data_IF_347180682392
#
_entry.id   IF_347180682392
#
_cell.length_a   1.000
_cell.length_b   1.000
_cell.length_c   1.000
_cell.angle_alpha   90.00
_cell.angle_beta   90.00
_cell.angle_gamma   90.00
#
_symmetry.space_group_name_H-M   'P 1'
#
loop_
_entity.id
_entity.type
_entity.pdbx_description
1 polymer ?
#
# COMPACT_ATOMS: atom_id res chain seq x y z
N UNK A 1 29.14 17.74 -52.59
CA UNK A 1 28.63 16.33 -52.26
C UNK A 1 29.54 15.90 -51.06
N UNK A 2 29.71 16.48 -49.99
CA UNK A 2 30.81 15.66 -48.92
C UNK A 2 30.01 14.20 -48.31
N UNK A 3 30.41 13.27 -49.00
CA UNK A 3 30.39 11.76 -48.11
C UNK A 3 30.52 11.46 -47.20
N UNK A 4 29.50 11.48 -46.19
CA UNK A 4 29.98 11.27 -44.63
C UNK A 4 30.21 9.87 -44.60
N UNK A 5 31.11 9.62 -43.88
CA UNK A 5 31.78 7.99 -43.67
C UNK A 5 30.88 7.54 -42.63
N UNK A 6 30.76 6.24 -42.73
CA UNK A 6 29.54 5.36 -41.71
C UNK A 6 30.30 5.42 -40.26
N UNK A 7 31.50 6.25 -39.86
CA UNK A 7 32.03 6.26 -38.76
C UNK A 7 31.45 7.86 -37.97
N UNK A 8 31.17 8.23 -38.75
CA UNK A 8 29.94 9.82 -38.32
C UNK A 8 29.03 9.42 -38.18
N UNK A 9 28.28 8.76 -38.65
CA UNK A 9 26.76 8.30 -38.37
C UNK A 9 26.64 7.60 -37.13
N UNK A 10 27.44 6.53 -36.49
CA UNK A 10 27.28 6.08 -35.05
C UNK A 10 27.31 6.77 -34.14
N UNK A 11 28.53 8.13 -34.55
CA UNK A 11 28.37 8.90 -33.27
C UNK A 11 27.19 9.86 -33.19
N UNK A 12 26.02 10.10 -34.23
CA UNK A 12 24.72 10.77 -33.95
C UNK A 12 23.85 10.10 -33.13
N UNK A 13 23.65 8.66 -33.40
CA UNK A 13 22.74 8.30 -32.65
C UNK A 13 22.85 7.42 -31.30
N UNK A 14 24.15 7.58 -30.86
CA UNK A 14 24.61 6.95 -29.69
C UNK A 14 24.54 7.82 -28.00
N UNK A 15 23.53 8.88 -27.90
CA UNK A 15 23.46 9.69 -27.36
C UNK A 15 22.16 10.01 -26.02
N UNK A 16 21.29 9.04 -26.58
CA UNK A 16 20.16 8.74 -25.75
C UNK A 16 20.44 7.93 -24.31
N UNK A 17 21.26 8.80 -23.51
CA UNK A 17 21.53 8.03 -21.98
C UNK A 17 20.16 7.73 -21.58
N UNK A 18 20.39 6.41 -20.88
CA UNK A 18 19.23 6.24 -20.49
C UNK A 18 19.26 6.51 -18.71
N UNK A 19 18.48 7.93 -18.59
CA UNK A 19 18.83 7.67 -17.25
C UNK A 19 18.29 6.72 -16.84
N UNK A 20 18.62 6.09 -15.42
CA UNK A 20 17.27 5.32 -14.90
C UNK A 20 16.18 6.36 -14.13
N UNK A 21 14.86 5.76 -15.26
CA UNK A 21 13.39 6.08 -14.18
C UNK A 21 13.51 5.87 -13.36
N UNK A 22 14.09 6.05 -12.03
CA UNK A 22 13.61 5.43 -10.46
C UNK A 22 12.46 5.89 -10.69
N UNK A 23 11.07 4.81 -11.15
CA UNK A 23 9.68 5.02 -10.88
C UNK A 23 9.59 5.61 -9.77
N UNK A 24 10.04 6.73 -9.19
CA UNK A 24 9.27 6.89 -7.99
C UNK A 24 7.50 6.79 -7.46
N UNK A 25 7.05 6.05 -6.77
CA UNK A 25 5.71 5.04 -5.98
C UNK A 25 5.52 6.77 -5.76
N UNK A 26 5.61 7.77 -5.53
CA UNK A 26 5.23 8.77 -4.84
C UNK A 26 4.72 9.34 -5.92
N UNK A 27 4.64 9.12 -7.25
CA UNK A 27 3.37 10.59 -8.27
C UNK A 27 1.74 10.10 -7.63
N UNK A 28 1.81 11.36 -7.28
CA UNK A 28 0.61 11.67 -6.34
C UNK A 28 -0.02 10.87 -8.28
N UNK A 29 -1.45 10.45 -8.21
CA UNK A 29 -1.95 10.60 -8.93
C UNK A 29 -2.94 11.52 -9.26
N UNK A 30 -2.97 12.26 -10.06
CA UNK A 30 -3.22 14.16 -10.08
C UNK A 30 -4.63 13.30 -10.61
N UNK A 31 -5.36 12.65 -10.77
CA UNK A 31 -6.29 12.19 -11.47
C UNK A 31 -7.69 11.53 -10.36
N UNK A 32 -7.16 11.94 -9.03
CA UNK A 32 -8.26 11.98 -8.01
C UNK A 32 -8.33 13.27 -7.66
N UNK A 33 -9.45 13.57 -8.20
CA UNK A 33 -10.13 14.73 -7.51
C UNK A 33 -9.83 15.08 -6.48
N UNK A 34 -8.94 16.69 -6.57
CA UNK A 34 -8.58 17.73 -5.04
C UNK A 34 -10.25 17.56 -4.10
N UNK A 35 -10.83 17.15 -4.44
CA UNK A 35 -12.20 16.82 -3.44
C UNK A 35 -12.17 15.91 -2.79
N UNK A 36 -11.70 15.08 -3.36
CA UNK A 36 -11.17 13.84 -2.33
C UNK A 36 -10.35 13.67 -0.95
N UNK A 37 -9.58 14.41 -1.54
CA UNK A 37 -8.14 14.53 -0.42
C UNK A 37 -8.92 14.92 0.92
N UNK A 38 -9.26 16.29 0.48
CA UNK A 38 -10.08 17.07 1.67
C UNK A 38 -11.15 16.09 2.72
N UNK A 39 -11.78 15.33 2.19
CA UNK A 39 -12.95 14.45 2.37
C UNK A 39 -11.82 13.52 3.76
N UNK A 40 -11.02 12.81 3.06
CA UNK A 40 -10.03 12.20 3.88
C UNK A 40 -9.15 12.34 5.14
N UNK A 41 -8.67 13.76 4.73
CA UNK A 41 -8.14 14.71 5.92
C UNK A 41 -9.32 14.63 7.13
N UNK A 42 -10.29 14.52 7.06
CA UNK A 42 -11.61 15.09 7.74
C UNK A 42 -12.22 13.58 8.83
N UNK A 43 -11.81 12.42 7.84
CA UNK A 43 -12.03 11.27 8.50
C UNK A 43 -11.61 10.87 9.96
N UNK A 44 -11.76 11.11 10.69
CA UNK A 44 -11.17 10.18 12.21
C UNK A 44 -10.09 9.17 11.54
N UNK A 45 -8.56 9.32 11.79
CA UNK A 45 -8.43 8.33 11.81
C UNK A 45 -9.00 6.74 12.74
N UNK A 46 -9.02 5.65 12.31
CA UNK A 46 -9.01 4.78 13.44
C UNK A 46 -7.79 3.81 13.52
N UNK A 47 -7.09 3.95 15.17
CA UNK A 47 -6.14 3.03 15.30
C UNK A 47 -6.38 1.66 14.44
N UNK A 48 -5.62 1.18 13.80
CA UNK A 48 -5.43 -0.25 13.78
C UNK A 48 -5.11 -0.98 14.64
N UNK A 49 -5.79 -2.20 14.80
CA UNK A 49 -5.72 -3.01 16.06
C UNK A 49 -5.55 -4.44 15.58
N UNK A 50 -5.04 -5.35 16.49
CA UNK A 50 -4.76 -6.88 16.16
C UNK A 50 -6.76 -7.14 16.02
N UNK A 51 -6.48 -8.26 15.18
CA UNK A 51 -7.69 -8.88 14.96
C UNK A 51 -7.79 -10.31 15.61
N UNK A 52 -6.88 -11.19 15.40
CA UNK A 52 -7.13 -12.57 15.95
C UNK A 52 -7.74 -13.36 14.72
N UNK A 53 -7.03 -12.54 13.91
CA UNK A 53 -7.31 -14.10 12.98
C UNK A 53 -6.26 -15.11 12.70
N UNK A 54 -7.16 -16.28 12.95
CA UNK A 54 -6.50 -17.78 12.93
C UNK A 54 -6.52 -18.36 11.59
N UNK A 55 -6.37 -17.58 10.50
CA UNK A 55 -5.74 -18.45 8.92
C UNK A 55 -6.78 -19.96 9.01
N UNK A 56 -7.79 -19.53 8.74
CA UNK A 56 -9.22 -20.84 8.65
C UNK A 56 -9.67 -20.59 7.42
N UNK A 57 -9.10 -19.10 6.32
CA UNK A 57 -9.45 -19.22 5.42
C UNK A 57 -11.00 -18.77 4.46
N UNK A 58 -11.78 -19.08 5.38
CA UNK A 58 -13.37 -19.33 5.22
C UNK A 58 -13.64 -17.97 4.28
N UNK A 59 -12.98 -16.90 4.57
CA UNK A 59 -13.20 -15.57 3.84
C UNK A 59 -12.93 -15.47 2.34
N UNK A 60 -12.33 -16.30 2.08
CA UNK A 60 -11.74 -17.03 0.70
C UNK A 60 -12.33 -18.00 -0.28
N UNK A 61 -12.09 -17.90 -1.75
CA UNK A 61 -11.74 -16.90 -2.43
C UNK A 61 -12.70 -15.55 -2.36
N UNK A 62 -11.51 -14.15 -2.19
CA UNK A 62 -12.43 -12.57 -2.62
C UNK A 62 -12.12 -12.38 -3.98
N UNK A 63 -13.50 -12.37 -4.48
CA UNK A 63 -13.67 -12.22 -6.06
C UNK A 63 -12.74 -10.44 -6.60
N UNK A 64 -12.53 -9.81 -5.73
CA UNK A 64 -11.63 -8.69 -6.15
C UNK A 64 -10.01 -9.14 -5.91
N UNK A 65 -9.83 -10.62 -6.07
CA UNK A 65 -8.64 -11.00 -5.67
C UNK A 65 -7.44 -10.69 -4.33
N UNK A 66 -8.19 -9.83 -3.18
CA UNK A 66 -7.76 -9.42 -2.07
C UNK A 66 -6.98 -10.86 -0.93
N UNK A 67 -6.31 -11.03 -0.87
CA UNK A 67 -5.27 -11.87 0.05
C UNK A 67 -6.11 -11.80 1.66
N UNK A 68 -7.32 -11.89 1.92
CA UNK A 68 -7.97 -11.43 2.86
C UNK A 68 -7.07 -11.78 4.29
N UNK A 69 -6.70 -13.12 4.64
CA UNK A 69 -6.16 -14.02 5.74
C UNK A 69 -4.57 -13.07 5.72
N UNK A 70 -3.78 -13.27 4.97
CA UNK A 70 -2.50 -12.49 4.66
C UNK A 70 -2.38 -11.15 5.29
N UNK A 71 -3.42 -10.26 4.95
CA UNK A 71 -3.47 -9.22 5.48
C UNK A 71 -3.87 -8.20 6.63
N UNK A 72 -4.50 -9.77 7.52
CA UNK A 72 -5.22 -9.51 9.07
C UNK A 72 -4.11 -10.05 9.69
N UNK A 73 -3.46 -11.27 8.97
CA UNK A 73 -2.42 -11.95 9.92
C UNK A 73 -1.25 -10.82 10.02
N UNK A 74 -0.95 -10.28 8.72
CA UNK A 74 0.50 -9.25 8.74
C UNK A 74 0.22 -8.41 10.13
N UNK A 75 -1.32 -7.54 10.27
CA UNK A 75 -1.50 -7.29 11.36
C UNK A 75 -1.12 -7.35 12.65
N UNK A 76 -1.51 -8.51 13.01
CA UNK A 76 -1.37 -9.05 14.20
C UNK A 76 0.02 -9.69 14.51
N UNK A 77 0.78 -9.80 13.61
CA UNK A 77 2.48 -10.15 13.23
C UNK A 77 2.93 -8.48 13.79
N UNK A 78 2.36 -7.26 13.53
CA UNK A 78 3.20 -6.27 13.70
C UNK A 78 2.91 -5.73 14.85
N UNK A 79 1.66 -5.90 15.51
CA UNK A 79 1.23 -5.90 17.03
C UNK A 79 2.38 -6.30 17.79
N UNK A 80 2.62 -7.98 17.38
CA UNK A 80 3.02 -8.76 18.03
C UNK A 80 4.84 -8.44 18.08
N UNK A 81 5.23 -8.27 16.96
CA UNK A 81 6.99 -7.89 16.96
C UNK A 81 6.86 -5.75 16.92
N UNK A 82 5.91 -5.26 17.71
CA UNK A 82 5.72 -3.83 18.25
C UNK A 82 5.98 -2.64 17.39
N UNK A 83 5.79 -3.13 15.59
CA UNK A 83 5.94 -1.96 14.49
C UNK A 83 4.92 -2.01 14.17
N UNK A 84 3.53 -2.11 14.35
CA UNK A 84 2.41 -1.67 14.08
C UNK A 84 2.45 -0.25 14.82
N UNK A 85 2.03 0.91 14.33
CA UNK A 85 1.79 2.43 14.43
C UNK A 85 0.57 2.23 15.20
N UNK A 86 0.37 2.82 16.48
CA UNK A 86 -0.98 3.13 17.59
C UNK A 86 -1.59 4.10 17.22
N UNK A 87 -1.02 5.12 17.08
CA UNK A 87 -1.77 6.49 15.97
C UNK A 87 -0.92 7.50 15.77
N UNK A 88 -1.71 8.14 15.17
CA UNK A 88 -0.68 9.63 14.29
C UNK A 88 0.19 10.59 15.35
N UNK A 89 -0.01 10.35 16.18
CA UNK A 89 0.49 10.78 17.59
C UNK A 89 1.79 9.99 18.52
N UNK A 90 1.69 9.12 17.53
CA UNK A 90 2.72 7.55 18.05
C UNK A 90 4.33 8.62 17.93
N UNK A 91 4.84 8.81 19.14
CA UNK A 91 6.67 9.31 18.73
C UNK A 91 7.36 9.17 17.98
N UNK A 92 7.14 7.29 17.50
CA UNK A 92 8.20 6.27 16.54
C UNK A 92 7.22 6.31 15.39
N UNK A 93 6.20 6.70 15.23
CA UNK A 93 5.58 6.64 14.07
C UNK A 93 6.28 6.41 12.84
N UNK A 94 7.38 7.67 12.38
CA UNK A 94 7.96 7.68 11.44
C UNK A 94 8.71 5.84 11.17
N UNK A 95 9.31 5.49 12.39
CA UNK A 95 10.10 4.49 12.27
C UNK A 95 9.35 3.08 12.04
N UNK A 96 8.14 3.16 12.81
CA UNK A 96 7.28 2.02 12.81
C UNK A 96 6.55 2.14 11.34
N UNK A 97 6.18 3.29 11.11
CA UNK A 97 5.25 3.29 9.97
C UNK A 97 6.60 2.86 8.42
N UNK A 98 7.81 3.33 8.35
CA UNK A 98 8.55 2.83 7.32
C UNK A 98 8.78 1.36 7.99
N UNK A 99 8.68 0.54 8.50
CA UNK A 99 9.09 -1.06 8.79
C UNK A 99 7.74 -1.45 8.23
N UNK A 100 6.16 -1.00 8.73
CA UNK A 100 5.36 -1.47 8.53
C UNK A 100 4.79 -1.56 7.01
N UNK A 101 5.45 -0.58 6.22
CA UNK A 101 4.80 -0.30 4.85
C UNK A 101 5.55 -1.11 4.24
N UNK A 102 7.16 -1.74 4.38
CA UNK A 102 7.84 -1.67 3.71
C UNK A 102 8.17 -3.49 3.87
N UNK A 103 8.10 -3.85 5.01
CA UNK A 103 7.55 -5.31 5.21
C UNK A 103 5.75 -5.60 4.48
N UNK A 104 4.91 -4.99 4.93
CA UNK A 104 3.91 -4.97 4.48
C UNK A 104 4.12 -5.23 2.52
N UNK A 105 4.59 -4.29 1.64
CA UNK A 105 4.66 -4.11 0.26
C UNK A 105 5.72 -5.61 0.00
N UNK A 106 6.73 -5.90 0.95
CA UNK A 106 7.30 -6.95 0.37
C UNK A 106 6.98 -8.48 0.51
N UNK A 107 5.60 -8.33 1.87
CA UNK A 107 5.01 -9.67 1.87
C UNK A 107 3.56 -9.62 1.33
N UNK A 108 2.83 -8.81 0.75
CA UNK A 108 1.75 -8.37 0.15
C UNK A 108 1.89 -7.87 -0.98
N UNK A 109 1.97 -8.80 -1.95
CA UNK A 109 1.75 -8.11 -3.30
C UNK A 109 0.35 -6.79 -3.64
N UNK A 110 0.88 -6.28 -4.77
CA UNK A 110 0.05 -5.22 -4.33
C UNK A 110 -1.51 -5.61 -5.40
N UNK A 111 -1.42 -6.97 -6.05
CA UNK A 111 -2.62 -7.37 -6.43
C UNK A 111 -3.88 -7.94 -5.48
N UNK A 112 -3.27 -8.22 -4.30
CA UNK A 112 -4.01 -8.90 -3.15
C UNK A 112 -3.89 -7.71 -1.69
N UNK A 113 -3.64 -6.83 -1.89
CA UNK A 113 -3.94 -5.67 -0.67
C UNK A 113 -5.01 -5.33 -0.85
N UNK A 114 -5.00 -4.35 0.84
CA UNK A 114 -6.44 -4.35 0.80
C UNK A 114 -7.37 -2.90 0.09
N UNK A 115 -6.39 -2.09 -0.62
CA UNK A 115 -7.02 -0.95 -1.52
C UNK A 115 -7.98 -1.65 -2.58
N UNK A 116 -7.45 -2.81 -2.44
CA UNK A 116 -8.86 -3.28 -3.75
C UNK A 116 -10.23 -3.73 -3.38
N UNK A 117 -10.56 -3.35 -1.71
CA UNK A 117 -11.49 -3.76 -1.06
C UNK A 117 -12.33 -2.90 -1.66
N UNK A 118 -14.13 -3.24 -2.18
CA UNK A 118 -14.92 -2.24 -2.57
C UNK A 118 -16.19 -2.39 -1.45
N UNK A 119 -15.97 -3.37 -0.21
CA UNK A 119 -16.66 -3.70 0.99
C UNK A 119 -18.22 -4.16 0.16
N UNK A 120 -17.74 -5.00 -0.98
CA UNK A 120 -19.26 -6.15 -1.12
C UNK A 120 -19.95 -6.80 0.02
N UNK A 121 -19.40 -7.20 1.02
CA UNK A 121 -20.22 -7.74 1.84
C UNK A 121 -19.96 -9.22 1.96
N UNK A 122 -19.16 -10.20 0.60
CA UNK A 122 -19.38 -11.52 0.45
C UNK A 122 -18.45 -12.08 1.49
N UNK A 123 -17.43 -11.45 2.02
CA UNK A 123 -16.80 -12.22 3.33
C UNK A 123 -17.36 -12.04 4.72
N UNK A 124 -18.78 -11.20 5.06
CA UNK A 124 -19.44 -11.09 5.91
C UNK A 124 -19.90 -12.14 6.27
N UNK A 125 -20.10 -12.31 7.96
CA UNK A 125 -20.43 -13.76 8.66
C UNK A 125 -19.68 -15.27 8.71
N UNK A 126 -18.55 -15.03 7.44
CA UNK A 126 -17.98 -16.56 6.79
C UNK A 126 -16.73 -16.46 8.23
N UNK A 127 -16.54 -15.39 8.90
CA UNK A 127 -15.90 -15.60 9.96
C UNK A 127 -16.07 -16.30 11.02
N UNK A 128 -15.03 -17.49 11.67
CA UNK A 128 -15.74 -17.94 12.85
C UNK A 128 -15.04 -17.16 13.77
N UNK A 129 -14.43 -16.18 13.92
CA UNK A 129 -13.81 -15.47 15.29
C UNK A 129 -14.44 -14.06 14.96
N UNK A 130 -15.63 -13.82 13.88
CA UNK A 130 -16.41 -12.67 14.18
C UNK A 130 -15.83 -11.65 13.65
N UNK A 131 -14.71 -11.21 13.19
CA UNK A 131 -13.83 -10.17 12.52
C UNK A 131 -14.72 -9.66 11.38
N UNK A 132 -14.79 -8.27 11.66
CA UNK A 132 -15.94 -7.27 10.62
C UNK A 132 -14.45 -7.27 9.60
N UNK A 133 -14.33 -7.74 8.76
CA UNK A 133 -13.57 -8.16 7.21
C UNK A 133 -13.33 -6.88 6.82
N UNK A 134 -14.61 -6.51 6.27
CA UNK A 134 -14.38 -5.11 5.55
C UNK A 134 -14.05 -3.87 6.40
N UNK A 135 -14.50 -3.72 7.57
CA UNK A 135 -14.26 -2.98 8.18
C UNK A 135 -12.57 -3.06 8.37
N UNK A 136 -12.06 -3.79 8.75
CA UNK A 136 -10.94 -4.02 8.80
C UNK A 136 -10.10 -4.06 7.71
N UNK A 137 -10.08 -4.29 6.48
CA UNK A 137 -9.50 -3.66 4.88
C UNK A 137 -9.80 -2.47 5.02
N UNK A 138 -10.56 -1.76 5.04
CA UNK A 138 -11.14 0.04 5.32
C UNK A 138 -9.76 0.46 6.41
N UNK A 139 -9.55 0.22 7.37
CA UNK A 139 -8.55 0.73 8.32
C UNK A 139 -7.09 0.57 7.77
N UNK A 140 -6.84 -0.63 7.56
CA UNK A 140 -5.03 -1.03 6.79
C UNK A 140 -5.57 -0.31 5.51
N UNK A 141 -5.89 -0.18 4.87
CA UNK A 141 -6.38 0.73 3.68
C UNK A 141 -5.70 1.94 4.01
N UNK A 142 -6.70 3.30 5.11
CA UNK A 142 -6.25 4.46 5.61
C UNK A 142 -4.66 4.23 6.13
N UNK A 143 -4.27 3.36 6.98
CA UNK A 143 -3.28 3.18 7.36
C UNK A 143 -2.14 3.34 6.53
N UNK A 144 -2.27 2.48 5.70
CA UNK A 144 -1.11 2.41 4.25
C UNK A 144 -0.65 3.79 3.50
N UNK A 145 -2.27 4.10 3.55
CA UNK A 145 -2.08 5.68 2.04
C UNK A 145 -1.57 6.54 3.33
N UNK A 146 -1.84 6.68 4.49
CA UNK A 146 -1.46 7.84 4.90
C UNK A 146 0.32 7.38 5.37
N UNK A 147 0.75 6.09 5.79
CA UNK A 147 1.95 5.66 5.91
C UNK A 147 2.81 6.43 4.04
N UNK A 148 2.47 6.10 3.32
CA UNK A 148 2.53 6.21 1.83
C UNK A 148 3.12 7.93 1.70
N UNK A 149 1.80 8.98 2.19
CA UNK A 149 1.70 9.99 1.78
C UNK A 149 3.20 10.12 3.06
N UNK A 150 3.54 10.17 4.14
CA UNK A 150 4.46 10.41 5.08
C UNK A 150 5.69 10.33 4.26
N UNK A 151 5.83 8.95 3.89
CA UNK A 151 6.63 8.56 2.72
C UNK A 151 7.65 9.79 1.84
N UNK A 152 6.20 9.99 1.43
CA UNK A 152 6.81 10.91 0.27
C UNK A 152 6.90 11.88 0.18
N UNK A 153 6.62 12.54 1.85
CA UNK A 153 6.72 14.11 2.06
C UNK A 153 8.44 14.21 2.94
N UNK A 154 9.03 13.11 2.70
CA UNK A 154 10.61 12.57 3.53
C UNK A 154 11.21 12.70 2.43
N UNK A 155 11.19 12.75 1.53
CA UNK A 155 11.66 13.09 -0.31
C UNK A 155 12.09 13.80 -0.90
#
# INVERSE_FOLDING_TARGET
MQKITRRQWLIRVGGAALAPTVFSSCRPDISRDVESVGSRLASPYVPVKPNGCVACDNCMPCPYGIDIPSNLIFVDRAAEESYLPGDLDDPDLAQKGTKFLSRYEDIIPDAAQTQRCIACGECLGTCPVGIDIPRQMSVITSLTDILRDLRCQQL
#
